data_IF_906167391406
#
_entry.id   IF_906167391406
#
_cell.length_a   1.000
_cell.length_b   1.000
_cell.length_c   1.000
_cell.angle_alpha   90.00
_cell.angle_beta   90.00
_cell.angle_gamma   90.00
#
_symmetry.space_group_name_H-M   'P 1'
#
loop_
_entity.id
_entity.type
_entity.pdbx_description
1 polymer ?
#
# COMPACT_ATOMS: atom_id res chain seq x y z
N UNK A 1 -1.73 -4.09 -10.85
CA UNK A 1 -1.03 -4.31 -12.37
C UNK A 1 0.45 -5.34 -11.72
N UNK A 2 1.49 -4.42 -11.18
CA UNK A 2 2.64 -4.90 -10.52
C UNK A 2 2.87 -6.20 -9.30
N UNK A 3 1.88 -6.47 -8.66
CA UNK A 3 1.86 -7.10 -7.76
C UNK A 3 1.22 -8.95 -8.79
N UNK A 4 0.52 -8.35 -9.64
CA UNK A 4 -0.05 -9.81 -10.24
C UNK A 4 1.32 -10.11 -11.14
N UNK A 5 2.27 -9.51 -11.58
CA UNK A 5 3.73 -8.99 -12.52
C UNK A 5 4.42 -9.42 -11.55
N UNK A 6 4.12 -9.62 -10.18
CA UNK A 6 5.98 -10.34 -9.09
C UNK A 6 6.96 -10.65 -9.76
N UNK A 7 6.41 -11.17 -10.33
CA UNK A 7 8.10 -12.46 -10.88
C UNK A 7 8.50 -11.80 -12.44
N UNK A 8 8.19 -10.62 -12.85
CA UNK A 8 9.31 -10.06 -13.90
C UNK A 8 9.60 -9.11 -13.70
N UNK A 9 11.00 -9.22 -13.65
CA UNK A 9 12.46 -8.62 -13.75
C UNK A 9 12.48 -6.84 -14.22
N UNK A 10 13.00 -5.97 -13.46
CA UNK A 10 12.80 -4.64 -14.27
C UNK A 10 13.41 -4.81 -15.28
N UNK A 11 12.95 -4.15 -16.27
CA UNK A 11 13.80 -4.14 -17.87
C UNK A 11 13.24 -5.08 -19.07
N UNK A 12 12.30 -6.63 -18.24
CA UNK A 12 12.34 -7.28 -19.15
C UNK A 12 10.83 -6.90 -19.15
N UNK A 13 10.55 -7.09 -20.62
CA UNK A 13 9.72 -7.08 -21.47
C UNK A 13 8.55 -8.10 -21.49
N UNK A 14 7.31 -8.38 -21.42
CA UNK A 14 5.87 -8.43 -21.16
C UNK A 14 4.90 -8.25 -21.89
N UNK A 15 4.44 -9.39 -23.26
CA UNK A 15 3.53 -9.32 -23.85
C UNK A 15 1.77 -9.72 -23.38
N UNK A 16 1.24 -8.75 -23.67
CA UNK A 16 -0.15 -8.67 -22.61
C UNK A 16 -1.36 -8.11 -23.51
N UNK A 17 -1.87 -9.16 -23.22
CA UNK A 17 -3.41 -8.31 -24.25
C UNK A 17 -4.24 -7.19 -23.39
N UNK A 18 -4.51 -6.21 -24.56
CA UNK A 18 -5.38 -4.91 -23.69
C UNK A 18 -6.30 -6.00 -22.57
N UNK A 19 -7.71 -7.28 -23.12
CA UNK A 19 -8.27 -8.10 -22.51
C UNK A 19 -7.78 -8.63 -20.92
N UNK A 20 -6.86 -8.90 -21.09
CA UNK A 20 -5.99 -9.37 -20.29
C UNK A 20 -5.62 -8.45 -18.90
N UNK A 21 -5.36 -7.29 -19.13
CA UNK A 21 -5.39 -6.10 -18.50
C UNK A 21 -6.50 -5.47 -17.69
N UNK A 22 -7.76 -5.71 -18.78
CA UNK A 22 -9.40 -5.11 -18.17
C UNK A 22 -9.53 -6.42 -17.19
N UNK A 23 -9.74 -7.55 -17.25
CA UNK A 23 -10.01 -8.54 -16.09
C UNK A 23 -8.85 -8.30 -14.99
N UNK A 24 -7.31 -8.04 -15.33
CA UNK A 24 -6.77 -8.08 -14.19
C UNK A 24 -6.75 -6.80 -13.79
N UNK A 25 -7.32 -6.09 -13.72
CA UNK A 25 -7.53 -4.51 -12.92
C UNK A 25 -8.98 -4.46 -12.72
N UNK A 26 -9.90 -5.43 -13.03
CA UNK A 26 -11.33 -4.94 -13.26
C UNK A 26 -12.11 -3.73 -13.51
N UNK A 27 -11.59 -3.51 -14.73
CA UNK A 27 -11.35 -1.76 -15.08
C UNK A 27 -11.81 -1.97 -17.13
N UNK A 28 -12.78 -1.04 -17.97
CA UNK A 28 -12.56 -0.70 -19.25
C UNK A 28 -11.04 -0.29 -20.14
N UNK A 29 -11.58 -0.85 -20.98
CA UNK A 29 -9.92 -0.44 -21.85
C UNK A 29 -9.55 0.58 -21.80
N UNK A 30 -10.90 1.71 -22.22
CA UNK A 30 -10.35 2.98 -21.79
C UNK A 30 -9.64 3.20 -20.59
N UNK A 31 -10.24 3.46 -19.90
CA UNK A 31 -9.42 3.16 -18.30
C UNK A 31 -8.01 2.38 -17.90
N UNK A 32 -8.12 1.51 -18.47
CA UNK A 32 -7.00 0.85 -18.62
C UNK A 32 -5.62 1.19 -19.42
N UNK A 33 -6.11 2.29 -20.50
CA UNK A 33 -5.28 2.66 -21.67
C UNK A 33 -5.12 3.95 -20.81
N UNK A 34 -5.70 5.25 -20.21
CA UNK A 34 -5.18 5.98 -19.49
C UNK A 34 -4.50 5.83 -18.15
N UNK A 35 -4.59 4.65 -17.53
CA UNK A 35 -3.63 3.93 -16.78
C UNK A 35 -2.35 3.71 -17.30
N UNK A 36 -1.88 2.93 -17.76
CA UNK A 36 -0.62 2.72 -18.63
C UNK A 36 -0.03 3.85 -19.01
N UNK A 37 -0.74 4.93 -20.08
CA UNK A 37 -0.04 6.11 -20.04
C UNK A 37 0.19 6.95 -18.82
N UNK A 38 -0.67 7.43 -17.89
CA UNK A 38 -0.61 7.72 -16.77
C UNK A 38 0.84 7.03 -16.15
N UNK A 39 1.20 5.82 -15.94
CA UNK A 39 2.08 5.09 -15.17
C UNK A 39 3.36 5.21 -16.07
N UNK A 40 3.46 5.17 -17.23
CA UNK A 40 4.47 5.70 -18.03
C UNK A 40 5.07 7.05 -18.05
N UNK A 41 4.00 7.97 -18.00
CA UNK A 41 4.81 9.53 -17.44
C UNK A 41 5.29 9.45 -16.18
N UNK A 42 4.61 8.82 -15.20
CA UNK A 42 4.85 8.80 -13.50
C UNK A 42 6.55 7.68 -13.70
N UNK A 43 6.95 6.66 -14.67
CA UNK A 43 8.08 6.40 -14.91
C UNK A 43 7.84 4.91 -14.22
N UNK A 44 6.63 4.39 -13.81
CA UNK A 44 6.68 3.00 -13.47
C UNK A 44 7.37 1.89 -14.42
N UNK A 45 6.22 2.37 -15.50
CA UNK A 45 6.74 1.06 -17.10
C UNK A 45 6.90 1.85 -17.84
N UNK A 46 7.24 1.40 -19.35
CA UNK A 46 6.88 2.07 -20.43
C UNK A 46 5.81 0.57 -21.14
N UNK A 47 5.11 1.65 -22.22
CA UNK A 47 4.39 0.81 -22.80
C UNK A 47 4.14 0.92 -24.29
N UNK A 48 4.16 0.03 -25.04
CA UNK A 48 3.79 -0.13 -26.22
C UNK A 48 2.49 -0.65 -26.95
N UNK A 49 1.55 0.25 -27.60
CA UNK A 49 0.44 -0.49 -27.76
C UNK A 49 0.30 -1.48 -29.32
N UNK A 50 -0.11 -2.74 -29.20
CA UNK A 50 -0.99 -3.39 -30.17
C UNK A 50 -1.35 -2.86 -30.72
N UNK A 51 -0.54 -3.06 -32.16
CA UNK A 51 -1.28 -2.49 -33.55
C UNK A 51 -2.29 -3.01 -33.98
N UNK A 52 -3.49 -2.89 -33.07
CA UNK A 52 -5.31 -3.37 -33.45
C UNK A 52 -5.80 -4.05 -32.98
N UNK A 53 -6.82 -4.94 -33.56
CA UNK A 53 -7.82 -5.56 -32.71
C UNK A 53 -7.10 -7.20 -31.93
N UNK A 54 -7.17 -7.14 -30.58
CA UNK A 54 -6.58 -8.67 -30.35
C UNK A 54 -4.85 -8.86 -30.39
N UNK A 55 -3.99 -7.64 -30.64
CA UNK A 55 -2.97 -7.43 -30.59
C UNK A 55 -2.25 -7.43 -29.06
N UNK A 56 -1.00 -8.05 -28.75
CA UNK A 56 -0.65 -8.08 -26.95
C UNK A 56 0.27 -6.53 -27.54
N UNK A 57 0.15 -5.91 -26.28
CA UNK A 57 1.05 -4.40 -25.81
C UNK A 57 1.91 -5.21 -25.08
N UNK A 58 2.92 -4.57 -25.34
CA UNK A 58 4.82 -4.77 -24.84
C UNK A 58 4.42 -3.84 -23.11
N UNK A 59 4.65 -4.24 -22.45
CA UNK A 59 5.52 -3.29 -21.23
C UNK A 59 6.26 -3.85 -20.70
N UNK A 60 7.25 -3.05 -19.93
CA UNK A 60 8.15 -3.14 -19.35
C UNK A 60 8.40 -2.64 -18.06
N UNK A 61 8.10 -3.28 -17.03
CA UNK A 61 8.49 -2.75 -15.56
C UNK A 61 9.81 -1.27 -15.78
N UNK A 62 10.16 -0.25 -14.81
CA UNK A 62 11.08 0.38 -15.05
C UNK A 62 11.31 0.68 -13.35
N UNK A 63 10.09 0.12 -12.56
CA UNK A 63 10.47 -0.11 -11.09
C UNK A 63 10.73 -1.54 -10.66
N UNK A 64 12.03 -2.09 -9.71
CA UNK A 64 11.33 -3.15 -8.42
C UNK A 64 9.95 -2.74 -8.10
N UNK A 65 9.89 -4.27 -7.88
CA UNK A 65 8.30 -4.40 -7.13
C UNK A 65 8.22 -4.06 -5.79
N UNK A 66 9.48 -4.19 -5.21
CA UNK A 66 9.58 -2.99 -3.43
C UNK A 66 9.24 -2.05 -3.71
N UNK A 67 9.94 -0.96 -4.47
CA UNK A 67 9.83 0.24 -4.61
C UNK A 67 8.90 0.83 -5.40
N UNK A 68 8.25 0.28 -6.58
CA UNK A 68 7.15 0.86 -6.82
C UNK A 68 5.66 0.56 -5.92
N UNK A 69 5.71 -0.90 -4.96
CA UNK A 69 4.70 -0.39 -4.11
C UNK A 69 4.95 0.19 -2.55
N UNK A 70 6.32 0.78 -2.42
CA UNK A 70 6.24 1.90 -1.53
C UNK A 70 6.36 3.20 -2.33
N UNK A 71 6.20 3.39 -2.74
CA UNK A 71 6.23 4.90 -3.41
C UNK A 71 4.54 5.07 -3.94
N UNK A 72 4.08 3.94 -3.97
CA UNK A 72 2.24 3.85 -4.64
C UNK A 72 1.90 4.26 -2.87
N UNK A 73 2.40 3.18 -1.90
CA UNK A 73 1.89 3.90 -0.24
C UNK A 73 2.16 4.61 -0.22
N UNK A 74 3.60 5.55 0.13
CA UNK A 74 3.61 6.81 -0.01
C UNK A 74 2.89 7.73 -0.62
N UNK A 75 2.37 8.19 -1.98
CA UNK A 75 1.33 8.47 -2.25
C UNK A 75 0.14 8.36 -1.77
N UNK A 76 -0.55 7.59 -1.43
CA UNK A 76 -1.77 7.09 -0.41
C UNK A 76 -1.89 7.86 0.64
N UNK A 77 -0.70 7.68 1.42
CA UNK A 77 -0.69 8.28 2.66
C UNK A 77 -1.01 9.90 2.41
N UNK A 78 0.07 10.54 1.41
CA UNK A 78 -0.14 11.80 1.33
C UNK A 78 -1.30 12.62 0.79
N UNK A 79 -2.06 11.33 0.33
CA UNK A 79 -3.38 11.82 -0.01
C UNK A 79 -4.52 11.58 0.82
N UNK A 80 -4.32 11.07 1.87
CA UNK A 80 -4.78 10.85 3.27
C UNK A 80 -5.89 9.80 2.97
N UNK A 81 -5.45 8.78 1.64
CA UNK A 81 -5.75 7.79 1.74
C UNK A 81 -5.29 6.09 2.23
N UNK A 82 -6.18 6.45 3.74
CA UNK A 82 -5.56 5.58 4.62
C UNK A 82 -6.06 4.03 4.42
N UNK A 83 -6.96 3.99 3.68
CA UNK A 83 -7.99 2.56 3.90
C UNK A 83 -7.27 2.22 2.76
N UNK A 84 -7.33 2.61 1.70
CA UNK A 84 -6.42 2.34 0.33
C UNK A 84 -5.18 1.66 0.63
N UNK A 85 -4.62 2.66 1.14
CA UNK A 85 -3.02 2.01 2.09
C UNK A 85 -3.34 0.71 2.84
N UNK A 86 -4.03 0.67 3.82
CA UNK A 86 -4.31 -0.79 4.62
C UNK A 86 -4.98 -1.92 3.71
N UNK A 87 -5.57 -1.15 2.70
CA UNK A 87 -6.33 -2.48 1.47
C UNK A 87 -5.02 -3.26 0.84
N UNK A 88 -3.88 -2.02 0.51
CA UNK A 88 -2.53 -2.72 -0.16
C UNK A 88 -2.08 -3.67 0.83
N UNK A 89 -1.49 -3.15 2.14
CA UNK A 89 -0.73 -4.13 2.87
C UNK A 89 -1.61 -5.13 3.01
N UNK A 90 -2.46 -5.64 2.89
CA UNK A 90 -3.44 -6.88 2.92
C UNK A 90 -3.30 -7.60 1.49
N UNK A 91 -2.96 -7.13 0.73
CA UNK A 91 -2.68 -8.19 -0.79
C UNK A 91 -1.71 -8.73 -0.29
N UNK A 92 -1.83 -9.98 -1.29
CA UNK A 92 -0.94 -10.92 -1.57
C UNK A 92 -0.05 -10.47 -2.20
N UNK A 93 1.25 -11.02 -2.25
CA UNK A 93 2.87 -10.58 -2.88
C UNK A 93 3.32 -8.95 -2.91
N UNK A 94 2.89 -8.68 -1.60
CA UNK A 94 3.67 -7.61 -1.10
C UNK A 94 4.54 -7.88 -0.51
N UNK A 95 6.32 -7.58 -0.28
CA UNK A 95 7.41 -8.12 0.08
C UNK A 95 7.20 -7.72 1.76
N UNK A 96 7.24 -8.87 2.69
CA UNK A 96 7.15 -8.90 4.05
C UNK A 96 7.99 -7.69 4.67
N UNK A 97 9.09 -7.38 3.73
CA UNK A 97 10.10 -5.81 4.18
C UNK A 97 9.69 -4.60 3.88
N UNK A 98 8.81 -4.76 2.92
CA UNK A 98 8.04 -3.54 2.19
C UNK A 98 6.61 -3.22 3.03
N UNK A 99 6.00 -4.35 3.38
CA UNK A 99 4.58 -4.58 4.27
C UNK A 99 4.90 -3.94 5.99
N UNK A 100 6.11 -4.59 6.52
CA UNK A 100 6.59 -3.97 7.85
C UNK A 100 7.00 -2.20 7.31
N UNK A 101 7.59 -1.86 6.71
CA UNK A 101 7.95 -0.48 6.79
C UNK A 101 6.89 0.18 6.31
N UNK A 102 5.95 -0.03 5.64
CA UNK A 102 4.69 0.23 5.27
C UNK A 102 3.67 0.73 6.44
N UNK A 103 3.70 -0.42 7.65
CA UNK A 103 3.26 -0.78 8.34
C UNK A 103 3.35 0.61 9.87
N UNK A 104 4.62 0.62 9.83
CA UNK A 104 5.37 1.52 10.77
C UNK A 104 5.26 3.11 10.65
N UNK A 105 5.42 3.03 8.95
CA UNK A 105 4.81 4.07 8.88
C UNK A 105 3.52 4.53 8.99
N UNK A 106 2.56 3.78 8.36
CA UNK A 106 0.87 4.15 8.85
C UNK A 106 0.39 4.46 10.12
N UNK A 107 1.22 3.72 11.54
CA UNK A 107 1.10 3.88 12.33
C UNK A 107 2.15 4.95 13.28
N UNK A 108 2.97 5.71 13.17
CA UNK A 108 3.43 6.69 13.14
C UNK A 108 2.17 7.53 12.57
N UNK A 109 1.64 7.71 11.32
CA UNK A 109 0.79 8.46 10.88
C UNK A 109 -0.35 9.13 11.65
N UNK A 110 -0.96 7.94 11.91
CA UNK A 110 -2.11 7.78 12.57
C UNK A 110 -1.70 8.11 14.29
N UNK A 111 -0.69 7.73 14.66
CA UNK A 111 -0.62 8.10 15.96
C UNK A 111 -0.55 9.66 16.59
N UNK A 112 -0.92 9.60 17.89
CA UNK A 112 -1.24 11.01 18.40
C UNK A 112 0.21 11.72 18.37
N UNK A 113 0.41 12.98 17.78
CA UNK A 113 2.44 13.56 18.35
C UNK A 113 2.06 13.53 19.51
N UNK A 114 2.99 12.83 19.98
CA UNK A 114 3.67 13.27 21.05
C UNK A 114 3.51 11.86 22.52
N UNK A 115 2.68 10.97 21.51
CA UNK A 115 2.78 9.68 22.26
C UNK A 115 3.62 8.46 21.25
N UNK A 116 4.77 8.22 22.21
CA UNK A 116 5.58 6.87 21.73
C UNK A 116 4.81 5.69 21.86
N UNK A 117 5.02 4.95 21.10
CA UNK A 117 4.45 3.35 21.37
C UNK A 117 5.55 2.80 22.23
N UNK A 118 5.52 3.08 23.48
CA UNK A 118 6.89 2.00 23.71
C UNK A 118 6.33 0.90 23.79
N UNK A 119 7.45 0.05 23.02
CA UNK A 119 6.92 -1.33 22.65
C UNK A 119 7.17 -2.31 24.61
N UNK A 120 8.12 -1.44 25.30
CA UNK A 120 8.47 -2.20 26.45
C UNK A 120 7.24 -2.11 27.65
N UNK A 121 6.22 -1.51 27.01
CA UNK A 121 4.84 -1.58 27.79
C UNK A 121 4.43 -2.68 27.51
N UNK A 122 3.98 -2.97 26.28
CA UNK A 122 3.18 -4.65 25.97
C UNK A 122 3.06 -5.60 27.40
N UNK A 123 4.75 -5.49 27.55
CA UNK A 123 5.02 -6.93 28.44
C UNK A 123 4.74 -6.39 29.55
N UNK A 124 4.69 -4.99 29.87
CA UNK A 124 4.31 -4.40 31.57
C UNK A 124 2.50 -4.44 31.68
N UNK A 125 1.72 -4.36 30.46
CA UNK A 125 0.16 -4.39 30.51
C UNK A 125 -0.08 -5.39 30.49
N UNK A 126 0.12 -6.57 30.39
CA UNK A 126 -0.39 -8.10 30.59
C UNK A 126 -1.13 -7.89 31.96
N UNK A 127 -0.66 -7.32 33.10
CA UNK A 127 -1.14 -7.33 34.40
C UNK A 127 -2.29 -6.28 34.85
N UNK A 128 -2.40 -5.37 34.03
CA UNK A 128 -3.09 -4.04 34.05
C UNK A 128 -4.68 -4.18 33.40
N UNK A 129 -5.56 -4.46 34.42
CA UNK A 129 -6.92 -4.10 34.00
C UNK A 129 -6.99 -3.06 33.12
N UNK A 130 -7.37 -2.67 32.32
CA UNK A 130 -8.55 -0.71 31.59
C UNK A 130 -9.50 -0.87 31.95
N UNK A 131 -9.26 -0.15 33.12
CA UNK A 131 -10.55 1.06 33.54
C UNK A 131 -10.27 2.58 33.06
N UNK A 132 -11.54 2.46 31.87
CA UNK A 132 -11.84 3.81 31.67
C UNK A 132 -12.59 4.54 32.81
N UNK A 133 -12.10 5.45 33.03
CA UNK A 133 -12.50 6.51 34.33
C UNK A 133 -13.02 7.85 33.43
N UNK A 134 -14.10 8.23 33.66
CA UNK A 134 -14.72 9.48 32.69
C UNK A 134 -14.20 10.69 34.32
N UNK A 135 -13.07 11.54 33.55
CA UNK A 135 -13.06 12.80 34.30
C UNK A 135 -14.49 13.76 34.57
N UNK A 136 -14.78 14.71 35.40
CA UNK A 136 -15.82 15.86 34.83
C UNK A 136 -14.49 16.82 33.64
N UNK A 137 -13.29 16.57 33.77
CA UNK A 137 -12.36 17.65 32.86
C UNK A 137 -12.37 16.89 31.22
N UNK A 138 -12.78 15.72 31.20
CA UNK A 138 -12.79 14.83 29.59
C UNK A 138 -11.75 14.80 29.24
N UNK A 139 -10.60 14.56 30.30
CA UNK A 139 -9.32 13.50 29.79
C UNK A 139 -9.33 12.00 30.34
N UNK A 140 -8.87 11.47 29.40
CA UNK A 140 -8.75 9.71 29.81
C UNK A 140 -7.15 9.64 30.16
N UNK A 141 -7.54 9.07 31.27
CA UNK A 141 -6.50 8.22 31.98
C UNK A 141 -6.30 7.06 31.99
N UNK A 142 -5.43 6.26 31.72
CA UNK A 142 -5.13 4.84 32.36
C UNK A 142 -4.75 4.69 33.86
N UNK A 143 -5.69 4.16 34.73
CA UNK A 143 -4.86 4.26 36.36
C UNK A 143 -4.39 2.82 36.79
N UNK A 144 -3.73 2.57 37.28
CA UNK A 144 -3.64 1.64 37.99
C UNK A 144 -4.40 1.57 39.33
N UNK A 145 -4.82 0.14 39.41
CA UNK A 145 -5.76 -0.15 40.70
C UNK A 145 -4.68 -0.57 41.73
N UNK A 146 -4.83 0.27 42.84
CA UNK A 146 -4.04 -0.46 44.21
C UNK A 146 -4.96 -1.28 44.84
N UNK A 147 -4.74 -2.14 45.58
CA UNK A 147 -5.41 -3.24 45.87
C UNK A 147 -5.60 -2.80 47.68
#
# INVERSE_FOLDING_TARGET
MRLHYSDVGVGQTINVRLDELTETLYSSKRNVTRLLKNMEKEGYLSWQPGKGRGHASAIQFQRPLDEAVSLHFDQLLDWGKYKEAIRLLKRSGVPPTVRDRCYRLLMAELSIPGLSVDESLSTQLSDLKPAIVSTETGSWRIVRKEG
#
